data_IF_693245640904
#
_entry.id   IF_693245640904
#
_cell.length_a   1.000
_cell.length_b   1.000
_cell.length_c   1.000
_cell.angle_alpha   90.00
_cell.angle_beta   90.00
_cell.angle_gamma   90.00
#
_symmetry.space_group_name_H-M   'P 1'
#
loop_
_entity.id
_entity.type
_entity.pdbx_description
1 polymer ?
#
# COMPACT_ATOMS: atom_id res chain seq x y z
N UNK A 1 4.69 2.70 -27.57
CA UNK A 1 4.44 1.37 -26.84
C UNK A 1 5.65 1.49 -25.87
N UNK A 2 5.20 1.88 -24.77
CA UNK A 2 5.70 2.28 -23.89
C UNK A 2 6.44 0.75 -22.87
N UNK A 3 7.31 0.22 -22.74
CA UNK A 3 7.96 -0.55 -22.02
C UNK A 3 7.63 -0.38 -20.64
N UNK A 4 7.10 -1.38 -19.93
CA UNK A 4 6.87 -1.25 -18.38
C UNK A 4 8.07 -2.07 -18.31
N UNK A 5 9.26 -1.27 -17.65
CA UNK A 5 9.90 -2.22 -16.81
C UNK A 5 10.19 -3.24 -16.04
N UNK A 6 10.40 -4.13 -16.11
CA UNK A 6 9.63 -5.10 -15.55
C UNK A 6 10.17 -5.11 -13.93
N UNK A 7 11.01 -4.58 -13.69
CA UNK A 7 11.48 -4.10 -12.92
C UNK A 7 11.40 -3.25 -11.83
N UNK A 8 10.39 -2.30 -12.39
CA UNK A 8 9.40 -1.24 -11.76
C UNK A 8 8.21 -1.64 -11.31
N UNK A 9 7.96 -3.11 -12.03
CA UNK A 9 6.52 -3.74 -11.74
C UNK A 9 6.73 -4.32 -10.25
N UNK A 10 7.74 -5.13 -10.31
CA UNK A 10 8.34 -6.21 -9.25
C UNK A 10 8.62 -4.67 -8.07
N UNK A 11 9.29 -4.28 -8.36
CA UNK A 11 9.39 -3.27 -6.74
C UNK A 11 8.02 -2.67 -6.49
N UNK A 12 7.38 -2.28 -7.28
CA UNK A 12 6.06 -2.01 -6.32
C UNK A 12 4.85 -3.37 -5.54
N UNK A 13 4.95 -4.30 -6.67
CA UNK A 13 4.63 -5.28 -6.15
C UNK A 13 5.22 -5.95 -4.77
N UNK A 14 6.33 -5.59 -4.57
CA UNK A 14 6.90 -5.86 -3.50
C UNK A 14 6.69 -4.86 -2.26
N UNK A 15 6.54 -3.39 -2.57
CA UNK A 15 5.96 -2.76 -1.51
C UNK A 15 4.88 -2.58 -1.23
N UNK A 16 3.79 -2.81 -1.96
CA UNK A 16 2.50 -3.33 -1.58
C UNK A 16 1.97 -4.41 -0.66
N UNK A 17 3.03 -5.39 -1.28
CA UNK A 17 3.02 -6.70 -0.15
C UNK A 17 3.12 -6.40 1.24
N UNK A 18 4.56 -5.55 1.60
CA UNK A 18 5.08 -4.97 2.20
C UNK A 18 3.77 -4.06 3.35
N UNK A 19 3.51 -3.59 2.38
CA UNK A 19 2.26 -2.52 3.63
C UNK A 19 1.52 -3.12 3.83
N UNK A 20 0.67 -4.15 2.68
CA UNK A 20 -0.26 -5.10 3.57
C UNK A 20 0.12 -6.26 4.38
N UNK A 21 1.31 -6.92 4.61
CA UNK A 21 1.58 -7.20 5.81
C UNK A 21 1.86 -6.67 6.89
N UNK A 22 2.38 -5.58 6.86
CA UNK A 22 2.86 -5.19 7.76
C UNK A 22 1.18 -4.36 8.72
N UNK A 23 0.89 -3.76 7.86
CA UNK A 23 -0.75 -3.68 8.29
C UNK A 23 -1.71 -4.64 9.28
N UNK A 24 -1.90 -5.78 8.50
CA UNK A 24 -2.19 -7.09 8.85
C UNK A 24 -1.29 -7.26 10.28
N UNK A 25 -0.31 -6.79 10.57
CA UNK A 25 0.38 -7.65 11.71
C UNK A 25 0.24 -5.94 13.13
N UNK A 26 -0.02 -4.65 12.43
CA UNK A 26 -0.04 -3.77 13.63
C UNK A 26 -1.86 -3.69 13.59
N UNK A 27 -2.62 -4.02 12.87
CA UNK A 27 -3.97 -4.02 13.07
C UNK A 27 -4.82 -5.39 13.71
N UNK A 28 -4.08 -5.93 13.83
CA UNK A 28 -4.17 -7.76 13.82
C UNK A 28 -5.49 -8.26 13.30
N UNK A 29 -5.15 -8.25 11.86
CA UNK A 29 -6.12 -8.20 10.78
C UNK A 29 -5.70 -9.28 10.32
N UNK A 30 -6.50 -10.37 9.49
CA UNK A 30 -6.22 -11.17 8.40
C UNK A 30 -5.59 -10.72 7.36
N UNK A 31 -4.57 -11.14 6.55
CA UNK A 31 -3.89 -10.55 5.14
C UNK A 31 -5.48 -10.31 4.20
N UNK A 32 -6.20 -10.95 3.99
CA UNK A 32 -7.21 -10.81 3.13
C UNK A 32 -8.02 -9.38 3.30
N UNK A 33 -8.14 -9.40 4.23
CA UNK A 33 -8.82 -7.92 4.87
C UNK A 33 -7.90 -7.13 5.01
N UNK A 34 -6.91 -7.02 5.15
CA UNK A 34 -5.60 -5.79 5.17
C UNK A 34 -5.45 -5.52 3.71
N UNK A 35 -5.55 -6.56 2.83
CA UNK A 35 -5.45 -6.75 1.31
C UNK A 35 -6.31 -5.91 0.72
N UNK A 36 -8.13 -5.58 1.19
CA UNK A 36 -9.21 -5.15 1.21
C UNK A 36 -8.97 -3.63 0.98
N UNK A 37 -8.32 -4.32 2.64
CA UNK A 37 -8.35 -2.09 2.91
C UNK A 37 -7.04 -1.51 1.67
N UNK A 38 -6.11 -1.93 1.67
CA UNK A 38 -4.91 -1.64 0.88
C UNK A 38 -5.77 -0.93 -0.52
N UNK A 39 -6.59 -1.65 -1.14
CA UNK A 39 -6.69 -1.39 -2.47
C UNK A 39 -7.85 -0.64 -2.46
N UNK A 40 -8.76 -0.44 -1.53
CA UNK A 40 -9.62 0.59 -1.37
C UNK A 40 -9.12 1.87 -0.83
N UNK A 41 -8.23 2.07 -0.84
CA UNK A 41 -6.98 3.53 -0.46
C UNK A 41 -6.88 4.03 -1.32
N UNK A 42 -7.14 5.46 -0.83
CA UNK A 42 -6.50 6.58 -1.71
C UNK A 42 -4.85 6.34 -1.74
N UNK A 43 -3.92 5.74 -1.17
CA UNK A 43 -2.89 5.38 -0.94
C UNK A 43 -2.10 4.51 -2.67
N UNK A 44 -2.91 3.21 -2.29
CA UNK A 44 -3.14 2.52 -3.28
C UNK A 44 -2.95 2.85 -4.77
N UNK A 45 -3.95 4.35 -4.44
CA UNK A 45 -3.81 5.00 -6.19
C UNK A 45 -2.63 5.92 -6.30
N UNK A 46 -2.42 6.82 -5.22
CA UNK A 46 -1.12 7.18 -5.14
C UNK A 46 -0.19 6.33 -5.83
N UNK A 47 0.51 5.25 -5.35
CA UNK A 47 1.31 4.33 -5.44
C UNK A 47 1.20 3.97 -7.06
N UNK A 48 0.03 3.47 -7.40
CA UNK A 48 -0.01 3.01 -8.60
C UNK A 48 0.07 4.16 -9.57
N UNK A 49 0.14 5.56 -9.45
CA UNK A 49 0.38 6.21 -10.07
C UNK A 49 1.81 7.34 -9.97
N UNK A 50 2.69 6.46 -8.97
CA UNK A 50 3.87 7.47 -8.77
C UNK A 50 4.01 8.80 -8.08
N UNK A 51 3.01 9.21 -7.20
CA UNK A 51 3.01 10.33 -7.21
C UNK A 51 3.69 10.91 -6.40
N UNK A 52 4.45 12.48 -7.15
CA UNK A 52 5.54 12.36 -6.46
C UNK A 52 6.79 11.59 -5.72
N UNK A 53 7.25 10.71 -6.63
CA UNK A 53 7.66 9.49 -5.94
C UNK A 53 7.55 8.49 -4.62
N UNK A 54 6.56 8.59 -4.45
CA UNK A 54 5.75 8.02 -3.10
C UNK A 54 6.55 6.14 -2.79
N UNK A 55 6.35 5.46 -4.09
CA UNK A 55 7.02 4.67 -4.12
C UNK A 55 8.46 4.51 -3.65
N UNK A 56 8.93 5.23 -3.33
CA UNK A 56 10.64 5.33 -2.49
C UNK A 56 10.32 5.38 -1.16
N UNK A 57 8.76 5.37 -0.57
CA UNK A 57 8.93 6.26 0.76
C UNK A 57 9.03 4.65 1.70
N UNK A 58 9.24 4.53 3.14
CA UNK A 58 9.12 3.25 3.61
C UNK A 58 7.69 2.69 3.73
N UNK A 59 7.65 1.68 3.66
CA UNK A 59 6.28 0.97 3.79
C UNK A 59 5.21 0.90 4.86
N UNK A 60 6.24 0.90 6.11
CA UNK A 60 6.04 1.39 7.74
C UNK A 60 5.35 2.54 7.93
N UNK A 61 5.70 2.99 7.31
CA UNK A 61 5.75 4.99 7.27
C UNK A 61 4.10 5.03 6.47
N UNK A 62 3.82 4.65 5.11
CA UNK A 62 3.02 4.62 4.32
C UNK A 62 1.86 3.89 4.69
N UNK A 63 2.21 2.67 5.82
CA UNK A 63 0.91 1.66 5.90
C UNK A 63 0.37 2.86 7.53
N UNK A 64 1.42 2.95 8.59
CA UNK A 64 1.00 3.98 9.64
C UNK A 64 0.29 5.74 9.08
N UNK A 65 1.00 6.30 7.70
CA UNK A 65 -0.25 6.90 7.02
C UNK A 65 -1.45 6.83 6.59
N UNK A 66 -1.69 5.58 6.04
CA UNK A 66 -2.78 4.77 5.83
C UNK A 66 -4.05 4.79 7.04
N UNK A 67 -3.38 4.15 8.25
CA UNK A 67 -4.13 4.11 9.15
C UNK A 67 -4.47 5.42 9.70
N UNK A 68 -3.77 6.89 9.70
CA UNK A 68 -4.13 7.65 10.17
C UNK A 68 -5.07 8.57 9.36
N UNK A 69 -4.58 8.77 7.72
CA UNK A 69 -5.48 9.50 7.43
C UNK A 69 -6.63 8.87 6.22
N UNK A 70 -7.16 7.64 6.48
CA UNK A 70 -8.33 6.82 6.22
C UNK A 70 -8.84 6.06 7.04
N UNK A 71 -9.17 6.66 8.44
CA UNK A 71 -9.36 5.50 9.26
C UNK A 71 -10.88 5.24 8.97
N UNK A 72 -12.12 5.50 8.45
CA UNK A 72 -12.61 5.11 7.87
C UNK A 72 -13.11 3.42 6.96
N UNK A 73 -11.67 3.51 6.95
CA UNK A 73 -11.52 1.84 6.39
C UNK A 73 -11.57 0.99 7.04
N UNK A 74 -11.44 1.20 8.07
CA UNK A 74 -10.99 -0.01 9.27
C UNK A 74 -12.38 -0.01 10.33
N UNK A 75 -13.69 1.38 9.78
CA UNK A 75 -14.43 0.90 10.58
C UNK A 75 -15.46 -0.12 9.77
N UNK A 76 -15.46 -1.34 10.18
CA UNK A 76 -16.32 -2.71 10.15
C UNK A 76 -16.89 -2.69 11.88
#
# INVERSE_FOLDING_TARGET
MVKIDCMDFIYKQDLETRIITYLAEIKDLDLRKAMDIYYRSRLSVEIEQGLYGIENLDYKYLAEDLVENEPELFAS
#
